data_IF_388690188557
#
_entry.id   IF_388690188557
#
_cell.length_a   1.000
_cell.length_b   1.000
_cell.length_c   1.000
_cell.angle_alpha   90.00
_cell.angle_beta   90.00
_cell.angle_gamma   90.00
#
_symmetry.space_group_name_H-M   'P 1'
#
loop_
_entity.id
_entity.type
_entity.pdbx_description
1 polymer ?
2 polymer ?
3 non-polymer ?
4 water ?
#
# COMPACT_ATOMS: atom_id res chain seq x y z
N UNK A 7 2.14 -15.13 12.69
CA UNK A 7 2.40 -15.11 14.12
C UNK A 7 2.85 -13.73 14.62
N UNK A 8 3.91 -13.18 14.03
CA UNK A 8 4.31 -11.82 14.37
C UNK A 8 3.62 -10.81 13.47
N UNK A 9 2.78 -9.98 14.09
CA UNK A 9 2.07 -8.94 13.36
C UNK A 9 2.81 -7.61 13.48
N UNK A 10 3.87 -7.60 14.29
CA UNK A 10 4.74 -6.42 14.44
C UNK A 10 4.02 -5.24 15.11
N UNK A 11 3.40 -5.50 16.26
CA UNK A 11 2.65 -4.47 16.97
C UNK A 11 3.34 -3.97 18.24
N UNK A 12 4.66 -4.15 18.31
CA UNK A 12 5.42 -3.80 19.51
C UNK A 12 5.45 -2.29 19.72
N UNK A 13 5.18 -1.54 18.66
CA UNK A 13 5.18 -0.07 18.70
C UNK A 13 3.94 0.49 19.39
N UNK A 14 3.03 -0.41 19.79
CA UNK A 14 1.73 -0.01 20.31
C UNK A 14 1.67 0.05 21.82
N UNK A 15 0.82 0.93 22.29
CA UNK A 15 0.53 1.11 23.67
C UNK A 15 0.06 -0.23 24.16
N UNK A 16 0.38 -0.54 25.39
CA UNK A 16 0.14 -1.85 25.97
C UNK A 16 -1.36 -2.20 25.97
N UNK A 17 -2.18 -1.18 26.20
CA UNK A 17 -3.63 -1.33 26.19
C UNK A 17 -4.12 -1.72 24.80
N UNK A 18 -3.56 -1.05 23.79
CA UNK A 18 -3.93 -1.26 22.40
C UNK A 18 -3.45 -2.61 21.87
N UNK A 19 -2.32 -3.09 22.39
CA UNK A 19 -1.85 -4.43 22.06
C UNK A 19 -2.94 -5.42 22.44
N UNK A 20 -3.55 -5.22 23.60
CA UNK A 20 -4.60 -6.11 24.08
C UNK A 20 -5.83 -6.02 23.18
N UNK A 21 -6.17 -4.80 22.78
CA UNK A 21 -7.30 -4.56 21.90
C UNK A 21 -7.12 -5.29 20.56
N UNK A 22 -5.93 -5.16 19.99
CA UNK A 22 -5.62 -5.75 18.70
C UNK A 22 -5.59 -7.29 18.74
N UNK A 23 -5.01 -7.85 19.80
CA UNK A 23 -4.94 -9.30 19.96
C UNK A 23 -6.34 -9.88 20.15
N UNK A 24 -7.19 -9.12 20.82
CA UNK A 24 -8.57 -9.49 21.05
C UNK A 24 -9.35 -9.57 19.74
N UNK A 25 -9.18 -8.54 18.93
CA UNK A 25 -9.89 -8.44 17.66
C UNK A 25 -9.60 -9.62 16.74
N UNK A 26 -8.40 -10.20 16.89
CA UNK A 26 -7.95 -11.32 16.06
C UNK A 26 -8.73 -12.58 16.35
N UNK A 27 -9.09 -12.76 17.62
CA UNK A 27 -9.81 -13.96 18.04
C UNK A 27 -11.31 -13.69 18.04
N UNK A 28 -11.73 -12.59 18.65
CA UNK A 28 -13.14 -12.32 18.82
C UNK A 28 -13.51 -10.92 18.34
N UNK A 29 -13.53 -10.72 17.00
CA UNK A 29 -13.87 -9.43 16.38
C UNK A 29 -15.15 -8.83 16.96
N UNK A 30 -16.19 -9.65 17.07
CA UNK A 30 -17.50 -9.21 17.51
C UNK A 30 -17.47 -8.52 18.86
N UNK A 31 -16.47 -8.87 19.67
CA UNK A 31 -16.40 -8.32 21.02
C UNK A 31 -15.82 -6.92 21.07
N UNK A 32 -15.18 -6.47 19.99
CA UNK A 32 -14.53 -5.17 20.01
C UNK A 32 -15.10 -4.16 19.00
N UNK A 33 -14.84 -2.89 19.25
CA UNK A 33 -15.22 -1.83 18.31
C UNK A 33 -14.28 -1.89 17.11
N UNK A 34 -14.78 -2.42 16.00
CA UNK A 34 -13.98 -2.65 14.82
C UNK A 34 -13.70 -1.32 14.14
N UNK A 35 -14.57 -0.36 14.33
CA UNK A 35 -14.29 0.94 13.85
C UNK A 35 -13.13 1.58 14.58
N UNK A 36 -13.10 1.50 15.90
CA UNK A 36 -11.97 2.01 16.67
C UNK A 36 -10.71 1.17 16.49
N UNK A 37 -10.87 -0.09 16.14
CA UNK A 37 -9.73 -0.96 15.84
C UNK A 37 -9.08 -0.59 14.50
N UNK A 38 -9.88 -0.32 13.48
CA UNK A 38 -9.32 0.08 12.19
C UNK A 38 -8.65 1.44 12.31
N UNK A 39 -9.26 2.31 13.10
CA UNK A 39 -8.76 3.65 13.33
C UNK A 39 -7.37 3.66 13.95
N UNK A 40 -7.14 2.80 14.94
CA UNK A 40 -5.85 2.84 15.63
C UNK A 40 -4.76 2.19 14.79
N UNK A 41 -5.18 1.31 13.89
CA UNK A 41 -4.28 0.69 12.94
C UNK A 41 -3.83 1.66 11.84
N UNK A 42 -4.77 2.38 11.24
CA UNK A 42 -4.38 3.35 10.25
C UNK A 42 -3.55 4.44 10.89
N UNK A 43 -3.95 4.87 12.09
CA UNK A 43 -3.25 5.94 12.79
C UNK A 43 -1.78 5.59 12.94
N UNK A 44 -1.54 4.39 13.45
CA UNK A 44 -0.20 3.98 13.80
C UNK A 44 0.61 3.73 12.55
N UNK A 45 -0.08 3.27 11.50
CA UNK A 45 0.56 2.92 10.25
C UNK A 45 1.22 4.14 9.64
N UNK A 46 0.69 5.33 9.92
CA UNK A 46 1.23 6.54 9.32
C UNK A 46 2.36 7.08 10.17
N UNK A 47 2.62 6.44 11.31
CA UNK A 47 3.56 6.96 12.30
C UNK A 47 4.79 6.10 12.52
N UNK A 48 4.74 4.85 12.08
CA UNK A 48 5.82 3.90 12.34
C UNK A 48 6.10 3.11 11.08
N UNK A 49 7.33 3.15 10.61
CA UNK A 49 7.65 2.63 9.29
C UNK A 49 7.57 1.11 9.23
N UNK A 50 8.03 0.45 10.29
CA UNK A 50 8.01 -1.01 10.31
C UNK A 50 6.58 -1.52 10.29
N UNK A 51 5.69 -0.83 10.98
CA UNK A 51 4.31 -1.26 11.01
C UNK A 51 3.61 -1.00 9.67
N UNK A 52 3.88 0.16 9.07
CA UNK A 52 3.32 0.50 7.76
C UNK A 52 3.61 -0.57 6.70
N UNK A 53 4.76 -1.22 6.77
CA UNK A 53 5.08 -2.25 5.78
C UNK A 53 4.63 -3.64 6.22
N UNK A 54 4.04 -3.75 7.41
CA UNK A 54 3.63 -5.08 7.90
C UNK A 54 2.20 -5.18 8.38
N UNK A 55 1.49 -4.06 8.47
CA UNK A 55 0.13 -4.05 9.03
C UNK A 55 -0.89 -4.88 8.25
N UNK A 56 -0.54 -5.26 7.05
CA UNK A 56 -1.38 -6.07 6.20
C UNK A 56 -1.68 -7.41 6.76
N UNK A 57 -0.70 -8.02 7.38
CA UNK A 57 -0.87 -9.31 8.07
C UNK A 57 -2.03 -9.26 9.07
N UNK A 58 -1.93 -8.34 10.02
CA UNK A 58 -2.93 -8.27 11.08
C UNK A 58 -4.30 -7.87 10.53
N UNK A 59 -4.32 -6.98 9.52
CA UNK A 59 -5.57 -6.57 8.91
C UNK A 59 -6.27 -7.75 8.26
N UNK A 60 -5.49 -8.59 7.57
CA UNK A 60 -6.02 -9.79 6.91
C UNK A 60 -6.57 -10.76 7.95
N UNK A 61 -5.77 -11.05 8.98
CA UNK A 61 -6.21 -11.93 10.04
C UNK A 61 -7.57 -11.50 10.62
N UNK A 62 -7.70 -10.21 10.90
CA UNK A 62 -8.97 -9.69 11.42
C UNK A 62 -10.11 -9.81 10.40
N UNK A 63 -9.81 -9.48 9.14
CA UNK A 63 -10.82 -9.53 8.10
C UNK A 63 -11.37 -10.93 7.99
N UNK A 64 -10.47 -11.91 8.02
CA UNK A 64 -10.86 -13.32 7.95
C UNK A 64 -11.64 -13.76 9.19
N UNK A 65 -11.21 -13.28 10.36
CA UNK A 65 -11.85 -13.60 11.64
C UNK A 65 -13.29 -13.13 11.67
N UNK A 66 -13.56 -11.97 11.11
CA UNK A 66 -14.92 -11.45 11.09
C UNK A 66 -15.79 -12.21 10.09
N UNK A 67 -15.21 -12.60 8.96
CA UNK A 67 -15.99 -13.33 7.98
C UNK A 67 -16.37 -14.68 8.56
N UNK A 68 -15.44 -15.27 9.30
CA UNK A 68 -15.67 -16.57 9.91
C UNK A 68 -16.75 -16.44 10.98
N UNK A 69 -16.50 -15.55 11.92
CA UNK A 69 -17.34 -15.41 13.11
C UNK A 69 -18.77 -14.91 12.81
N UNK A 70 -18.90 -13.81 12.07
CA UNK A 70 -20.20 -13.21 11.85
C UNK A 70 -20.53 -12.99 10.39
N UNK A 71 -19.66 -13.40 9.51
CA UNK A 71 -19.91 -13.27 8.09
C UNK A 71 -19.94 -11.81 7.67
N UNK A 72 -19.43 -10.96 8.54
CA UNK A 72 -19.44 -9.53 8.32
C UNK A 72 -18.12 -9.01 7.77
N UNK A 73 -18.17 -7.86 7.11
CA UNK A 73 -16.95 -7.22 6.65
C UNK A 73 -16.95 -5.75 7.05
N UNK A 74 -17.47 -5.48 8.25
CA UNK A 74 -17.45 -4.14 8.83
C UNK A 74 -16.02 -3.58 8.94
N UNK A 75 -15.13 -4.36 9.55
CA UNK A 75 -13.74 -3.91 9.76
C UNK A 75 -13.02 -3.63 8.44
N UNK A 76 -13.25 -4.46 7.45
CA UNK A 76 -12.68 -4.31 6.16
C UNK A 76 -13.16 -3.02 5.65
N UNK A 77 -14.38 -2.71 5.95
CA UNK A 77 -15.02 -1.55 5.37
C UNK A 77 -14.58 -0.25 6.01
N UNK A 78 -14.49 -0.23 7.34
CA UNK A 78 -13.95 0.93 8.02
C UNK A 78 -12.52 1.20 7.63
N UNK A 79 -11.73 0.13 7.49
CA UNK A 79 -10.33 0.25 7.10
C UNK A 79 -10.18 0.86 5.71
N UNK A 80 -10.93 0.32 4.74
CA UNK A 80 -10.83 0.80 3.37
C UNK A 80 -11.28 2.26 3.25
N UNK A 81 -12.33 2.61 3.96
CA UNK A 81 -12.82 3.98 3.88
C UNK A 81 -11.94 4.98 4.61
N UNK A 82 -11.31 4.56 5.70
CA UNK A 82 -10.38 5.44 6.37
C UNK A 82 -9.11 5.63 5.51
N UNK A 83 -8.64 4.54 4.91
CA UNK A 83 -7.50 4.63 3.98
C UNK A 83 -7.82 5.53 2.79
N UNK A 84 -9.03 5.40 2.26
CA UNK A 84 -9.43 6.20 1.12
C UNK A 84 -9.37 7.68 1.48
N UNK A 85 -9.67 7.98 2.73
CA UNK A 85 -9.64 9.36 3.17
C UNK A 85 -8.21 9.87 3.26
N UNK A 86 -7.31 9.04 3.80
CA UNK A 86 -5.90 9.42 3.82
C UNK A 86 -5.36 9.48 2.38
N UNK A 87 -5.76 8.54 1.54
CA UNK A 87 -5.36 8.59 0.14
C UNK A 87 -5.81 9.88 -0.57
N UNK A 88 -7.01 10.36 -0.25
CA UNK A 88 -7.51 11.59 -0.86
C UNK A 88 -6.71 12.80 -0.39
N UNK A 89 -6.21 12.71 0.84
CA UNK A 89 -5.43 13.80 1.43
C UNK A 89 -3.92 13.56 1.32
N UNK A 90 -3.50 12.81 0.29
CA UNK A 90 -2.11 12.40 0.21
C UNK A 90 -1.12 13.55 0.02
N UNK A 91 -1.50 14.51 -0.81
CA UNK A 91 -0.64 15.63 -1.16
C UNK A 91 -0.42 16.55 0.04
N UNK A 92 -1.48 16.79 0.79
CA UNK A 92 -1.36 17.58 1.99
C UNK A 92 -0.45 16.91 3.02
N UNK A 93 -0.65 15.61 3.21
CA UNK A 93 0.19 14.80 4.09
C UNK A 93 1.66 14.77 3.66
N UNK A 94 1.89 14.74 2.35
CA UNK A 94 3.26 14.75 1.85
C UNK A 94 3.98 16.04 2.23
N UNK A 95 3.33 17.17 1.95
CA UNK A 95 3.77 18.50 2.43
C UNK A 95 4.14 18.51 3.90
N UNK A 96 3.22 18.04 4.74
CA UNK A 96 3.44 18.04 6.17
C UNK A 96 4.63 17.15 6.54
N UNK A 97 4.63 15.89 6.08
CA UNK A 97 5.72 14.97 6.42
C UNK A 97 6.01 13.92 5.35
N UNK A 98 7.22 13.92 4.82
CA UNK A 98 7.61 12.93 3.82
C UNK A 98 7.55 11.54 4.45
N UNK A 99 7.93 11.47 5.72
CA UNK A 99 7.89 10.23 6.46
C UNK A 99 6.48 9.63 6.51
N UNK A 100 5.48 10.46 6.85
CA UNK A 100 4.09 10.02 6.90
C UNK A 100 3.62 9.53 5.54
N UNK A 101 3.96 10.29 4.50
CA UNK A 101 3.57 10.00 3.13
C UNK A 101 4.15 8.66 2.62
N UNK A 102 5.43 8.38 2.89
CA UNK A 102 5.97 7.09 2.49
C UNK A 102 5.34 5.98 3.32
N UNK A 103 4.92 6.31 4.54
CA UNK A 103 4.22 5.32 5.37
C UNK A 103 2.85 4.96 4.79
N UNK A 104 2.09 6.00 4.45
CA UNK A 104 0.82 5.84 3.73
C UNK A 104 0.96 4.91 2.51
N UNK A 105 1.86 5.24 1.59
CA UNK A 105 2.08 4.42 0.40
C UNK A 105 2.45 2.97 0.75
N UNK A 106 3.40 2.78 1.67
CA UNK A 106 3.76 1.44 2.10
C UNK A 106 2.54 0.66 2.64
N UNK A 107 1.72 1.34 3.43
CA UNK A 107 0.54 0.71 4.01
C UNK A 107 -0.52 0.37 2.94
N UNK A 108 -0.91 1.34 2.14
CA UNK A 108 -1.82 1.05 1.03
C UNK A 108 -1.34 -0.19 0.26
N UNK A 109 -0.07 -0.18 -0.16
CA UNK A 109 0.49 -1.27 -0.97
C UNK A 109 0.55 -2.61 -0.25
N UNK A 110 0.75 -2.55 1.07
CA UNK A 110 0.72 -3.76 1.88
C UNK A 110 -0.69 -4.37 1.91
N UNK A 111 -1.71 -3.50 2.04
CA UNK A 111 -3.12 -3.89 1.95
C UNK A 111 -3.45 -4.53 0.60
N UNK A 112 -3.03 -3.90 -0.50
CA UNK A 112 -3.18 -4.47 -1.83
C UNK A 112 -2.56 -5.89 -1.94
N UNK A 113 -1.47 -6.11 -1.22
CA UNK A 113 -0.80 -7.40 -1.25
C UNK A 113 -1.53 -8.46 -0.41
N UNK A 114 -1.78 -8.16 0.84
CA UNK A 114 -2.49 -9.01 1.75
C UNK A 114 -3.99 -9.24 1.67
N UNK A 115 -4.77 -8.19 1.53
CA UNK A 115 -6.20 -8.33 1.58
C UNK A 115 -6.72 -8.64 0.25
N UNK A 116 -7.07 -9.88 0.06
CA UNK A 116 -7.62 -10.30 -1.22
C UNK A 116 -9.14 -10.36 -1.20
N UNK A 117 -9.72 -10.56 -2.38
CA UNK A 117 -11.16 -10.65 -2.52
C UNK A 117 -11.47 -11.82 -3.43
N UNK A 118 -11.84 -12.93 -2.80
CA UNK A 118 -11.99 -14.24 -3.43
C UNK A 118 -10.70 -14.67 -4.11
N UNK A 119 -9.61 -14.63 -3.34
CA UNK A 119 -8.27 -14.97 -3.80
C UNK A 119 -7.76 -14.08 -4.94
N UNK A 120 -8.47 -13.00 -5.23
CA UNK A 120 -8.05 -12.04 -6.25
C UNK A 120 -7.73 -10.68 -5.62
N UNK A 121 -6.89 -9.89 -6.30
CA UNK A 121 -6.56 -8.56 -5.78
C UNK A 121 -7.73 -7.58 -5.83
N UNK A 122 -7.79 -6.66 -4.86
CA UNK A 122 -8.83 -5.63 -4.85
C UNK A 122 -8.60 -4.66 -5.99
N UNK A 123 -9.55 -4.58 -6.92
CA UNK A 123 -9.32 -3.72 -8.07
C UNK A 123 -9.57 -2.28 -7.65
N UNK A 124 -10.21 -2.12 -6.51
CA UNK A 124 -10.45 -0.82 -5.94
C UNK A 124 -9.15 -0.11 -5.65
N UNK A 125 -8.07 -0.86 -5.44
CA UNK A 125 -6.80 -0.23 -5.06
C UNK A 125 -5.79 -0.09 -6.19
N UNK A 126 -6.11 -0.64 -7.36
CA UNK A 126 -5.20 -0.61 -8.51
C UNK A 126 -4.84 0.81 -8.93
N UNK A 127 -5.83 1.62 -9.27
CA UNK A 127 -5.56 3.00 -9.63
C UNK A 127 -4.97 3.82 -8.48
N UNK A 128 -5.55 3.72 -7.27
CA UNK A 128 -4.91 4.46 -6.17
C UNK A 128 -3.42 4.12 -5.89
N UNK A 129 -2.98 2.89 -6.15
CA UNK A 129 -1.58 2.54 -5.95
C UNK A 129 -0.73 3.18 -7.06
N UNK A 130 -1.19 3.07 -8.30
CA UNK A 130 -0.53 3.74 -9.39
C UNK A 130 -0.48 5.25 -9.15
N UNK A 131 -1.55 5.80 -8.58
CA UNK A 131 -1.57 7.23 -8.30
C UNK A 131 -0.39 7.57 -7.38
N UNK A 132 -0.21 6.75 -6.35
CA UNK A 132 0.88 6.87 -5.40
C UNK A 132 2.28 6.70 -5.99
N UNK A 133 2.46 5.69 -6.83
CA UNK A 133 3.78 5.44 -7.42
C UNK A 133 4.17 6.46 -8.49
N UNK A 134 3.17 6.92 -9.25
CA UNK A 134 3.41 7.98 -10.22
C UNK A 134 3.85 9.26 -9.51
N UNK A 135 3.32 9.51 -8.30
CA UNK A 135 3.71 10.66 -7.51
C UNK A 135 5.18 10.54 -7.14
N UNK A 136 5.57 9.35 -6.72
CA UNK A 136 6.95 9.11 -6.36
C UNK A 136 7.91 9.26 -7.55
N UNK A 137 7.42 9.02 -8.76
CA UNK A 137 8.28 9.03 -9.95
C UNK A 137 8.50 10.43 -10.49
N UNK A 138 7.80 11.39 -9.92
CA UNK A 138 7.94 12.79 -10.32
C UNK A 138 9.31 13.32 -9.92
N UNK A 139 9.80 14.32 -10.64
CA UNK A 139 11.14 14.83 -10.39
C UNK A 139 11.31 15.48 -9.01
N UNK A 140 10.23 16.02 -8.45
CA UNK A 140 10.33 16.58 -7.10
C UNK A 140 10.36 15.52 -6.01
N UNK A 141 9.99 14.30 -6.35
CA UNK A 141 10.01 13.24 -5.41
C UNK A 141 11.26 12.41 -5.50
N UNK A 142 11.74 12.24 -6.71
CA UNK A 142 12.91 11.45 -7.02
C UNK A 142 14.18 12.00 -6.42
N UNK A 143 14.19 13.29 -6.23
CA UNK A 143 15.34 13.96 -5.65
C UNK A 143 15.51 13.60 -4.16
N UNK A 144 14.50 12.94 -3.58
CA UNK A 144 14.55 12.45 -2.21
C UNK A 144 14.75 10.95 -2.13
N UNK A 145 15.92 10.52 -1.69
CA UNK A 145 16.20 9.09 -1.59
C UNK A 145 15.15 8.34 -0.78
N UNK A 146 14.49 9.05 0.13
CA UNK A 146 13.51 8.46 1.01
C UNK A 146 12.33 7.99 0.19
N UNK A 147 11.91 8.84 -0.75
CA UNK A 147 10.78 8.51 -1.61
C UNK A 147 11.14 7.46 -2.66
N UNK A 148 12.35 7.54 -3.22
CA UNK A 148 12.82 6.55 -4.19
C UNK A 148 12.85 5.17 -3.56
N UNK A 149 13.36 5.12 -2.33
CA UNK A 149 13.39 3.90 -1.53
C UNK A 149 11.97 3.33 -1.44
N UNK A 150 11.02 4.18 -1.09
CA UNK A 150 9.60 3.83 -1.02
C UNK A 150 9.10 3.28 -2.34
N UNK A 151 9.36 4.03 -3.41
CA UNK A 151 8.94 3.63 -4.75
C UNK A 151 9.43 2.22 -5.11
N UNK A 152 10.72 1.95 -4.97
CA UNK A 152 11.24 0.63 -5.32
C UNK A 152 10.84 -0.49 -4.36
N UNK A 153 10.50 -0.15 -3.11
CA UNK A 153 9.97 -1.15 -2.20
C UNK A 153 8.66 -1.71 -2.72
N UNK A 154 7.77 -0.83 -3.17
CA UNK A 154 6.47 -1.26 -3.64
C UNK A 154 6.64 -2.03 -4.92
N UNK A 155 7.49 -1.55 -5.80
CA UNK A 155 7.69 -2.23 -7.08
C UNK A 155 8.26 -3.64 -6.88
N UNK A 156 9.18 -3.79 -5.93
CA UNK A 156 9.69 -5.10 -5.56
C UNK A 156 8.57 -6.04 -5.04
N UNK A 157 7.74 -5.53 -4.13
CA UNK A 157 6.73 -6.33 -3.47
C UNK A 157 5.46 -6.68 -4.29
N UNK A 158 4.90 -5.68 -4.97
CA UNK A 158 3.62 -5.85 -5.66
C UNK A 158 3.66 -5.41 -7.12
N UNK A 159 4.86 -5.07 -7.59
CA UNK A 159 5.01 -4.52 -8.92
C UNK A 159 4.49 -5.48 -9.95
N UNK A 160 4.76 -6.76 -9.72
CA UNK A 160 4.30 -7.82 -10.61
C UNK A 160 2.78 -7.91 -10.67
N UNK A 161 2.14 -8.05 -9.50
CA UNK A 161 0.69 -8.09 -9.39
C UNK A 161 0.04 -6.88 -10.06
N UNK A 162 0.57 -5.69 -9.77
CA UNK A 162 0.08 -4.44 -10.36
C UNK A 162 0.10 -4.44 -11.88
N UNK A 163 1.16 -4.98 -12.46
CA UNK A 163 1.30 -4.99 -13.90
C UNK A 163 0.20 -5.85 -14.54
N UNK A 164 -0.15 -6.95 -13.93
CA UNK A 164 -1.16 -7.80 -14.43
C UNK A 164 -2.49 -7.14 -14.49
N UNK A 165 -2.82 -6.37 -13.47
CA UNK A 165 -4.04 -5.62 -13.47
C UNK A 165 -4.07 -4.55 -14.54
N UNK A 166 -2.98 -3.84 -14.70
CA UNK A 166 -2.87 -2.80 -15.68
C UNK A 166 -1.45 -2.58 -16.17
N UNK A 167 -1.18 -3.04 -17.37
CA UNK A 167 0.08 -2.86 -18.06
C UNK A 167 0.39 -1.50 -18.60
N UNK A 168 -0.62 -0.80 -19.06
CA UNK A 168 -0.47 0.50 -19.67
C UNK A 168 0.09 1.45 -18.67
N UNK A 169 -0.40 1.40 -17.46
CA UNK A 169 0.10 2.29 -16.42
C UNK A 169 1.55 1.98 -16.00
N UNK A 170 1.84 0.70 -15.77
CA UNK A 170 3.20 0.28 -15.46
C UNK A 170 4.19 0.76 -16.52
N UNK A 171 3.77 0.71 -17.78
CA UNK A 171 4.67 1.06 -18.87
C UNK A 171 5.01 2.52 -18.83
N UNK A 172 3.98 3.33 -18.68
CA UNK A 172 4.13 4.78 -18.66
C UNK A 172 4.91 5.20 -17.40
N UNK A 173 4.68 4.48 -16.31
CA UNK A 173 5.41 4.71 -15.06
C UNK A 173 6.91 4.51 -15.24
N UNK A 174 7.29 3.37 -15.79
CA UNK A 174 8.69 3.07 -16.05
C UNK A 174 9.39 4.00 -17.05
N UNK A 175 8.61 4.68 -17.89
CA UNK A 175 9.14 5.73 -18.78
C UNK A 175 9.62 6.92 -17.98
N UNK A 176 8.86 7.25 -16.94
CA UNK A 176 9.24 8.26 -15.97
C UNK A 176 10.49 7.86 -15.23
N UNK A 177 10.67 6.56 -15.01
CA UNK A 177 11.84 6.08 -14.27
C UNK A 177 13.08 6.20 -15.14
N UNK A 178 12.97 5.82 -16.41
CA UNK A 178 14.07 5.97 -17.35
C UNK A 178 14.39 7.45 -17.52
N UNK A 179 13.34 8.25 -17.65
CA UNK A 179 13.48 9.68 -17.82
C UNK A 179 14.26 10.31 -16.68
N UNK A 180 13.85 10.03 -15.45
CA UNK A 180 14.53 10.58 -14.30
C UNK A 180 15.97 10.12 -14.30
N UNK A 181 16.15 8.87 -14.67
CA UNK A 181 17.46 8.26 -14.64
C UNK A 181 18.47 8.93 -15.53
N UNK A 182 18.05 9.20 -16.75
CA UNK A 182 18.94 9.72 -17.75
C UNK A 182 19.05 11.23 -17.65
N UNK A 183 17.94 11.87 -17.31
CA UNK A 183 17.81 13.29 -17.60
C UNK A 183 17.91 14.21 -16.39
N UNK A 184 17.53 13.69 -15.24
CA UNK A 184 17.47 14.51 -14.05
C UNK A 184 18.87 14.61 -13.48
N UNK A 185 19.24 15.78 -12.99
CA UNK A 185 20.59 15.94 -12.44
C UNK A 185 20.70 15.91 -10.91
N UNK A 186 19.64 16.32 -10.21
CA UNK A 186 19.62 16.28 -8.74
C UNK A 186 19.13 14.93 -8.17
N UNK A 187 19.08 13.93 -9.04
CA UNK A 187 18.91 12.56 -8.61
C UNK A 187 20.25 12.17 -8.02
N UNK A 188 20.26 11.58 -6.83
CA UNK A 188 21.51 11.25 -6.15
C UNK A 188 22.08 9.91 -6.59
N UNK A 189 23.29 9.58 -6.12
CA UNK A 189 23.96 8.33 -6.48
C UNK A 189 23.17 7.12 -6.07
N UNK A 190 22.70 7.14 -4.82
CA UNK A 190 21.80 6.12 -4.29
C UNK A 190 20.51 6.03 -5.12
N UNK A 191 19.90 7.18 -5.39
CA UNK A 191 18.74 7.24 -6.26
C UNK A 191 18.98 6.59 -7.61
N UNK A 192 20.18 6.77 -8.15
CA UNK A 192 20.54 6.19 -9.43
C UNK A 192 20.69 4.67 -9.34
N UNK A 193 21.34 4.20 -8.29
CA UNK A 193 21.49 2.77 -8.08
C UNK A 193 20.13 2.10 -7.91
N UNK A 194 19.23 2.77 -7.20
CA UNK A 194 17.90 2.23 -6.93
C UNK A 194 17.05 2.14 -8.19
N UNK A 195 17.11 3.17 -9.03
CA UNK A 195 16.34 3.16 -10.25
C UNK A 195 16.88 2.15 -11.25
N UNK A 196 18.19 2.07 -11.38
CA UNK A 196 18.79 1.12 -12.31
C UNK A 196 18.48 -0.33 -11.94
N UNK A 197 18.56 -0.66 -10.65
CA UNK A 197 18.18 -1.99 -10.21
C UNK A 197 16.73 -2.32 -10.57
N UNK A 198 15.82 -1.35 -10.45
CA UNK A 198 14.41 -1.64 -10.68
C UNK A 198 14.09 -1.76 -12.16
N UNK A 199 14.81 -1.02 -12.99
CA UNK A 199 14.72 -1.22 -14.44
C UNK A 199 15.14 -2.63 -14.82
N UNK A 200 16.27 -3.10 -14.30
CA UNK A 200 16.68 -4.47 -14.57
C UNK A 200 15.68 -5.48 -14.01
N UNK A 201 15.19 -5.18 -12.80
CA UNK A 201 14.26 -6.05 -12.07
C UNK A 201 12.98 -6.30 -12.86
N UNK A 202 12.40 -5.25 -13.42
CA UNK A 202 11.21 -5.43 -14.22
C UNK A 202 11.53 -6.14 -15.51
N UNK A 203 12.55 -5.66 -16.20
CA UNK A 203 12.90 -6.21 -17.51
C UNK A 203 13.18 -7.71 -17.43
N UNK A 204 13.60 -8.18 -16.25
CA UNK A 204 13.84 -9.58 -16.02
C UNK A 204 12.62 -10.36 -15.57
N UNK A 205 11.45 -9.71 -15.60
CA UNK A 205 10.20 -10.37 -15.26
C UNK A 205 9.96 -10.33 -13.75
N UNK A 206 10.33 -9.21 -13.14
CA UNK A 206 10.13 -8.98 -11.73
C UNK A 206 10.88 -9.97 -10.85
N UNK A 207 12.10 -10.28 -11.23
CA UNK A 207 13.04 -11.01 -10.41
C UNK A 207 14.44 -10.48 -10.45
N UNK A 208 15.18 -10.68 -9.41
CA UNK A 208 16.55 -10.23 -9.28
C UNK A 208 17.52 -11.32 -9.75
N UNK A 209 18.30 -11.03 -10.78
CA UNK A 209 19.29 -11.97 -11.28
C UNK A 209 20.42 -12.15 -10.26
N UNK A 210 21.08 -13.29 -10.30
CA UNK A 210 22.19 -13.59 -9.39
C UNK A 210 23.29 -12.54 -9.49
N UNK A 211 23.54 -12.12 -10.71
CA UNK A 211 24.62 -11.18 -10.98
C UNK A 211 24.26 -9.78 -10.50
N UNK A 212 23.00 -9.39 -10.62
CA UNK A 212 22.47 -8.13 -10.12
C UNK A 212 22.50 -8.09 -8.62
N UNK A 213 22.21 -9.22 -8.02
CA UNK A 213 22.26 -9.37 -6.62
C UNK A 213 23.66 -9.05 -6.18
N UNK A 214 24.65 -9.55 -6.88
CA UNK A 214 26.00 -9.23 -6.54
C UNK A 214 26.41 -7.80 -6.74
N UNK A 215 25.96 -7.20 -7.82
CA UNK A 215 26.32 -5.82 -8.14
C UNK A 215 25.69 -4.81 -7.18
N UNK A 216 24.39 -4.92 -6.95
CA UNK A 216 23.65 -3.91 -6.20
C UNK A 216 23.73 -4.03 -4.67
N UNK A 217 23.56 -5.22 -4.15
CA UNK A 217 23.47 -5.44 -2.75
C UNK A 217 24.68 -6.03 -2.06
N UNK A 218 24.90 -5.64 -0.84
CA UNK A 218 25.96 -6.23 -0.06
C UNK A 218 25.88 -7.76 -0.19
N UNK B 1 -30.14 5.50 -6.19
CA UNK B 1 -30.48 6.09 -7.51
C UNK B 1 -29.23 6.52 -8.26
N UNK B 2 -29.24 6.38 -9.58
CA UNK B 2 -28.11 6.82 -10.41
C UNK B 2 -27.63 8.23 -10.08
N UNK B 3 -26.32 8.36 -9.88
CA UNK B 3 -25.69 9.64 -9.67
C UNK B 3 -25.73 10.15 -8.23
N UNK B 4 -26.51 9.48 -7.40
CA UNK B 4 -26.63 9.83 -5.98
C UNK B 4 -25.32 9.55 -5.25
N UNK B 5 -25.14 10.18 -4.09
CA UNK B 5 -23.87 10.06 -3.38
C UNK B 5 -23.63 8.65 -2.84
N UNK B 6 -24.68 7.84 -2.79
CA UNK B 6 -24.52 6.44 -2.42
C UNK B 6 -23.70 5.73 -3.50
N UNK B 7 -23.76 6.27 -4.71
CA UNK B 7 -23.03 5.72 -5.84
C UNK B 7 -21.61 6.32 -6.01
N UNK B 8 -21.35 7.44 -5.32
CA UNK B 8 -20.04 8.10 -5.33
C UNK B 8 -18.93 7.13 -4.91
N UNK B 9 -17.80 7.19 -5.61
CA UNK B 9 -16.75 6.17 -5.46
C UNK B 9 -16.29 5.92 -4.03
N UNK B 10 -16.36 4.66 -3.62
CA UNK B 10 -16.19 4.24 -2.24
C UNK B 10 -15.44 2.93 -2.25
N UNK B 11 -14.25 2.90 -1.68
CA UNK B 11 -13.45 1.66 -1.71
C UNK B 11 -14.18 0.47 -1.10
N UNK B 12 -14.76 0.69 0.08
CA UNK B 12 -15.57 -0.33 0.73
C UNK B 12 -16.64 -0.89 -0.19
N UNK B 13 -17.28 -0.01 -0.94
CA UNK B 13 -18.35 -0.43 -1.84
C UNK B 13 -17.78 -1.22 -3.01
N UNK B 14 -16.76 -0.66 -3.66
CA UNK B 14 -16.14 -1.26 -4.82
C UNK B 14 -15.70 -2.68 -4.55
N UNK B 15 -15.23 -2.92 -3.33
CA UNK B 15 -14.78 -4.24 -2.92
C UNK B 15 -15.96 -5.21 -2.75
N UNK B 16 -17.05 -4.74 -2.10
CA UNK B 16 -18.27 -5.55 -2.04
C UNK B 16 -18.82 -5.84 -3.45
N UNK B 17 -18.91 -4.80 -4.28
CA UNK B 17 -19.30 -4.93 -5.68
C UNK B 17 -18.46 -5.98 -6.43
N UNK B 18 -17.19 -6.10 -6.07
CA UNK B 18 -16.31 -7.07 -6.71
C UNK B 18 -16.52 -8.45 -6.10
N UNK B 19 -16.65 -8.50 -4.78
CA UNK B 19 -16.78 -9.76 -4.06
C UNK B 19 -17.99 -10.57 -4.48
N UNK B 20 -19.11 -9.90 -4.69
CA UNK B 20 -20.35 -10.57 -5.07
C UNK B 20 -20.36 -10.86 -6.56
N UNK B 21 -19.76 -9.95 -7.33
CA UNK B 21 -19.62 -10.15 -8.76
C UNK B 21 -18.66 -11.31 -9.05
N UNK B 22 -17.97 -11.83 -8.02
CA UNK B 22 -17.03 -12.94 -8.20
C UNK B 22 -17.31 -14.14 -7.28
X LIG C 1 -19.31 4.31 5.01
X LIG C 1 -19.92 3.09 4.47
X LIG C 1 -20.14 4.82 6.10
X LIG C 1 -17.96 3.98 5.50
X LIG C 1 -19.22 5.35 3.98
X LIG D 1 10.04 -7.65 2.22
X LIG D 1 9.21 -7.84 3.41
X LIG D 1 9.96 -6.28 1.75
X LIG D 1 11.43 -7.92 2.58
X LIG D 1 9.58 -8.53 1.14
#
# INVERSE_FOLDING_TARGET
MENSSKEDYKIQSFDLETQKLLKTALKDPGSVDLEKVSSVIVDQSLKDQVFSREAGRICYTIVQAEAKQTNGSVFRRNLLNRLQQEFKAREETRKRSTQEWVCLVSFICNIFDYLKVNNMPMVALVHPVYDCLFRLAQSDALKNEEEVDCLVLQLHRIGDQLEKMNVQLMDELFNLLRDGFLLQEDLSSMGRLLLLEILEFRAGGWKLSDTAQKYYYSEVTD
PLGSMSRIKNWGDEVEEQEMRT
SO4 S O1 O2 O3 O4
SO4 S O1 O2 O3 O4
#
